data_IF_254532435949
#
_entry.id   IF_254532435949
#
_cell.length_a   1.000
_cell.length_b   1.000
_cell.length_c   1.000
_cell.angle_alpha   90.00
_cell.angle_beta   90.00
_cell.angle_gamma   90.00
#
_symmetry.space_group_name_H-M   'P 1'
#
loop_
_entity.id
_entity.type
_entity.pdbx_description
1 polymer ?
#
# COMPACT_ATOMS: atom_id res chain seq x y z
N UNK A 1 17.99 16.23 -8.77
CA UNK A 1 17.73 16.07 -10.03
C UNK A 1 18.33 14.54 -10.11
N UNK A 2 16.96 13.48 -9.72
CA UNK A 2 16.86 12.22 -10.33
C UNK A 2 16.04 11.91 -11.10
N UNK A 3 16.70 11.94 -12.47
CA UNK A 3 15.99 11.43 -13.70
C UNK A 3 16.07 9.45 -12.88
N UNK A 4 15.00 9.44 -12.95
CA UNK A 4 14.16 7.83 -13.10
C UNK A 4 14.31 7.04 -13.44
N UNK A 5 15.90 6.67 -13.83
CA UNK A 5 16.58 5.62 -14.81
C UNK A 5 15.28 4.31 -14.42
N UNK A 6 15.54 3.73 -15.14
CA UNK A 6 15.00 2.44 -14.68
C UNK A 6 16.36 1.47 -13.90
N UNK A 7 15.59 0.82 -13.06
CA UNK A 7 16.26 0.30 -12.18
C UNK A 7 17.16 -0.92 -12.38
N UNK A 8 18.57 -0.98 -11.50
CA UNK A 8 19.28 -2.16 -12.40
C UNK A 8 18.46 -3.63 -11.85
N UNK A 9 18.93 -4.82 -12.64
CA UNK A 9 17.81 -5.95 -12.96
C UNK A 9 18.38 -6.67 -11.40
N UNK A 10 19.85 -6.17 -10.51
CA UNK A 10 20.11 -6.88 -9.54
C UNK A 10 18.74 -6.10 -8.33
N UNK A 11 18.60 -4.87 -8.53
CA UNK A 11 17.33 -3.89 -7.86
C UNK A 11 15.82 -4.69 -8.27
N UNK A 12 15.99 -4.91 -9.41
CA UNK A 12 14.20 -5.63 -9.65
C UNK A 12 14.40 -7.07 -9.19
N UNK A 13 15.56 -7.59 -9.05
CA UNK A 13 15.52 -9.06 -8.62
C UNK A 13 15.07 -9.22 -7.14
N UNK A 14 15.86 -7.90 -6.58
CA UNK A 14 15.71 -7.90 -4.94
C UNK A 14 14.16 -7.60 -4.43
N UNK A 15 13.83 -6.51 -5.27
CA UNK A 15 12.51 -6.05 -5.04
C UNK A 15 11.40 -7.85 -5.62
N UNK A 16 11.61 -8.11 -6.13
CA UNK A 16 10.64 -9.30 -6.71
C UNK A 16 10.91 -10.58 -5.64
N UNK A 17 11.74 -10.78 -5.05
CA UNK A 17 12.08 -11.94 -4.07
C UNK A 17 11.50 -11.50 -2.60
N UNK A 18 11.82 -10.07 -2.24
CA UNK A 18 11.62 -9.55 -0.84
C UNK A 18 9.94 -9.65 -1.05
N UNK A 19 9.26 -9.41 -1.87
CA UNK A 19 7.72 -9.80 -2.16
C UNK A 19 7.06 -10.76 -1.69
N UNK A 20 8.13 -11.27 -1.84
CA UNK A 20 7.48 -13.31 -1.58
C UNK A 20 7.61 -13.21 0.23
N UNK A 21 8.20 -12.19 0.82
CA UNK A 21 7.95 -12.14 2.35
C UNK A 21 6.87 -11.26 2.29
N UNK A 22 6.33 -10.94 1.52
CA UNK A 22 5.72 -9.64 1.65
C UNK A 22 3.95 -10.64 1.56
N UNK A 23 3.89 -11.01 0.64
CA UNK A 23 3.04 -12.28 0.21
C UNK A 23 2.65 -12.94 1.22
N UNK A 24 3.86 -13.87 1.90
CA UNK A 24 3.40 -14.77 2.92
C UNK A 24 3.01 -13.99 4.44
N UNK A 25 3.15 -13.29 4.73
CA UNK A 25 2.70 -12.44 5.61
C UNK A 25 1.31 -11.92 5.69
N UNK A 26 0.89 -12.71 4.52
CA UNK A 26 -1.05 -12.42 4.19
C UNK A 26 -1.05 -10.75 3.76
N UNK A 27 -2.08 -10.56 2.70
CA UNK A 27 -2.43 -9.35 1.96
C UNK A 27 -2.87 -8.09 3.52
N UNK A 28 -4.02 -8.83 3.64
CA UNK A 28 -4.63 -8.18 5.12
C UNK A 28 -3.68 -7.62 6.44
N UNK A 29 -2.70 -8.14 6.26
CA UNK A 29 -1.75 -8.17 7.90
C UNK A 29 -0.85 -6.94 7.30
N UNK A 30 -0.39 -7.07 5.58
CA UNK A 30 0.55 -6.07 5.58
C UNK A 30 -0.54 -4.69 5.05
N UNK A 31 -1.46 -4.84 4.92
CA UNK A 31 -2.52 -3.59 4.61
C UNK A 31 -3.25 -3.35 5.79
N UNK A 32 -3.08 -3.95 7.53
CA UNK A 32 -2.96 -3.45 8.43
C UNK A 32 -2.30 -2.35 8.81
N UNK A 33 -0.80 -3.07 8.54
CA UNK A 33 0.69 -1.98 8.98
C UNK A 33 0.44 -1.27 8.10
N UNK A 34 0.27 -1.45 6.88
CA UNK A 34 0.04 0.09 5.88
C UNK A 34 -0.86 0.93 5.91
N UNK A 35 -1.89 0.92 6.40
CA UNK A 35 -2.90 1.90 7.21
C UNK A 35 -2.50 2.65 8.46
N UNK A 36 -2.04 1.59 9.63
CA UNK A 36 -1.80 2.45 10.59
C UNK A 36 -0.65 3.19 10.33
N UNK A 37 0.77 2.88 9.65
CA UNK A 37 1.69 3.86 9.44
C UNK A 37 0.80 5.15 8.68
N UNK A 38 0.44 5.11 7.90
CA UNK A 38 -0.54 6.24 7.01
C UNK A 38 -1.26 7.24 7.90
N UNK A 39 -1.61 6.56 9.18
CA UNK A 39 -2.57 7.42 10.15
C UNK A 39 -1.25 7.82 11.32
N UNK A 40 -0.65 7.10 11.35
CA UNK A 40 0.44 7.29 12.28
C UNK A 40 1.31 9.05 11.52
N UNK A 41 1.67 9.23 10.24
CA UNK A 41 2.13 10.02 9.39
C UNK A 41 0.90 11.41 9.37
N UNK A 42 -0.17 11.00 8.86
CA UNK A 42 -0.99 11.91 8.81
C UNK A 42 -2.49 11.40 9.64
N UNK A 43 -2.23 11.57 11.14
CA UNK A 43 -3.89 12.00 12.19
C UNK A 43 -4.71 12.49 11.26
N UNK A 44 -4.43 13.36 10.94
CA UNK A 44 -5.65 13.92 9.86
C UNK A 44 -6.44 13.32 9.19
N UNK A 45 -6.10 12.38 8.24
CA UNK A 45 -6.39 11.17 7.38
C UNK A 45 -7.69 10.24 7.94
N UNK A 46 -7.45 10.44 9.44
CA UNK A 46 -8.43 9.50 10.14
C UNK A 46 -9.73 10.08 9.98
N UNK A 47 -10.14 11.34 10.33
CA UNK A 47 -11.25 11.71 10.01
C UNK A 47 -12.25 11.41 8.41
N UNK A 48 -11.67 10.99 7.37
CA UNK A 48 -11.70 11.04 6.20
C UNK A 48 -12.32 9.58 6.21
N UNK A 49 -12.46 8.68 7.27
CA UNK A 49 -12.93 7.08 7.62
C UNK A 49 -13.81 6.69 8.93
N UNK A 50 -15.31 7.66 9.10
CA UNK A 50 -16.30 7.79 9.99
C UNK A 50 -16.74 6.41 9.89
N UNK A 51 -17.80 6.14 10.58
CA UNK A 51 -18.34 4.85 10.58
C UNK A 51 -18.97 4.55 9.43
N UNK A 52 -19.37 5.28 8.72
CA UNK A 52 -20.18 5.95 7.64
C UNK A 52 -20.07 5.55 6.62
N UNK A 53 -18.72 5.84 6.52
CA UNK A 53 -18.00 5.41 5.26
C UNK A 53 -17.58 4.02 5.35
N UNK A 54 -16.84 3.47 6.15
CA UNK A 54 -16.45 2.32 6.89
C UNK A 54 -17.80 1.16 6.34
N UNK A 55 -18.54 1.70 6.80
CA UNK A 55 -19.67 0.83 6.77
C UNK A 55 -20.50 0.53 5.05
N UNK A 56 -20.04 1.86 4.07
CA UNK A 56 -20.11 1.51 2.86
C UNK A 56 -19.25 0.62 2.22
N UNK A 57 -17.85 0.24 2.55
CA UNK A 57 -17.19 -0.60 2.22
C UNK A 57 -17.04 -1.83 2.92
N UNK A 58 -18.15 -1.89 3.81
CA UNK A 58 -18.11 -3.95 4.61
C UNK A 58 -18.75 -4.44 3.59
N UNK A 59 -18.16 -5.63 3.53
CA UNK A 59 -18.72 -7.27 2.55
C UNK A 59 -20.11 -7.26 3.49
N UNK A 60 -21.13 -7.38 2.56
CA UNK A 60 -21.90 -7.80 3.59
C UNK A 60 -21.78 -9.97 4.15
N UNK A 61 -20.81 -10.40 4.61
CA UNK A 61 -20.26 -11.75 4.74
C UNK A 61 -20.57 -11.35 6.26
N UNK A 62 -21.79 -12.66 6.84
CA UNK A 62 -21.64 -13.22 7.98
C UNK A 62 -20.51 -13.18 8.82
N UNK A 63 -19.28 -13.46 8.50
CA UNK A 63 -17.82 -13.10 9.45
C UNK A 63 -17.36 -11.88 9.68
N UNK A 64 -17.88 -10.67 9.35
CA UNK A 64 -17.35 -9.47 9.51
C UNK A 64 -17.89 -8.95 11.02
N UNK A 65 -17.57 -8.87 12.33
CA UNK A 65 -17.76 -8.15 13.21
C UNK A 65 -17.98 -7.12 12.87
N UNK A 66 -18.81 -5.93 14.21
CA UNK A 66 -19.14 -4.41 14.07
C UNK A 66 -18.14 -3.96 13.93
N UNK A 67 -18.00 -3.57 12.65
CA UNK A 67 -16.70 -2.07 12.59
C UNK A 67 -16.92 -0.84 13.13
N UNK A 68 -17.47 -1.05 14.57
CA UNK A 68 -17.94 0.40 15.72
C UNK A 68 -16.30 0.68 16.44
N UNK A 69 -15.37 -0.25 16.35
CA UNK A 69 -14.28 -0.15 17.17
C UNK A 69 -13.06 1.06 16.51
N UNK A 70 -12.34 1.04 17.00
CA UNK A 70 -11.28 1.72 16.95
C UNK A 70 -10.64 2.07 15.47
N UNK A 71 -10.70 3.02 14.25
CA UNK A 71 -10.34 2.94 13.18
C UNK A 71 -9.08 2.51 12.65
N UNK A 72 -8.43 1.91 13.57
CA UNK A 72 -6.43 1.85 13.65
C UNK A 72 -6.49 0.27 14.20
N UNK A 73 -8.06 -0.56 14.28
CA UNK A 73 -8.30 -2.14 14.15
C UNK A 73 -9.64 -2.37 13.16
N UNK A 74 -9.88 -1.63 12.23
CA UNK A 74 -10.97 -1.63 11.09
C UNK A 74 -10.65 -2.61 10.78
N UNK A 75 -11.38 -3.91 10.34
CA UNK A 75 -11.50 -5.07 9.44
C UNK A 75 -11.42 -4.20 7.76
N UNK A 76 -12.37 -3.51 7.79
CA UNK A 76 -12.96 -3.29 6.47
C UNK A 76 -11.66 -2.16 6.07
N UNK A 77 -10.46 -1.41 6.69
CA UNK A 77 -9.49 -0.38 6.23
C UNK A 77 -8.26 -1.90 6.07
N UNK A 78 -8.31 -2.09 6.87
CA UNK A 78 -7.71 -3.54 6.51
C UNK A 78 -7.92 -4.21 5.36
N UNK A 79 -8.91 -4.58 5.02
CA UNK A 79 -9.11 -4.86 3.42
C UNK A 79 -8.72 -3.86 2.21
N UNK A 80 -9.26 -3.33 2.59
CA UNK A 80 -8.96 -2.06 1.66
C UNK A 80 -7.86 -1.78 1.43
N UNK A 81 -7.02 -1.06 2.31
CA UNK A 81 -5.49 -1.10 2.08
C UNK A 81 -4.71 -2.16 1.81
N UNK A 82 -5.63 -3.69 2.10
CA UNK A 82 -4.85 -5.04 1.16
C UNK A 82 -4.61 -4.94 -0.14
N UNK A 83 -5.84 -4.32 -0.71
CA UNK A 83 -5.72 -4.11 -2.59
C UNK A 83 -5.02 -3.20 -2.43
N UNK A 84 -4.52 -1.93 -1.63
CA UNK A 84 -3.48 -1.29 -2.78
C UNK A 84 -2.33 -1.75 -2.70
N UNK A 85 -1.89 -2.88 -1.75
CA UNK A 85 -0.85 -3.85 -1.65
C UNK A 85 -1.07 -4.42 -2.50
N UNK A 86 -1.83 -5.21 -2.94
CA UNK A 86 -2.70 -5.77 -4.10
C UNK A 86 -1.93 -5.59 -5.29
N UNK A 87 -2.18 -4.77 -5.42
CA UNK A 87 -2.15 -3.52 -6.99
C UNK A 87 -0.28 -3.43 -6.77
N UNK A 88 -0.18 -2.82 -5.80
CA UNK A 88 1.66 -3.04 -5.91
C UNK A 88 2.27 -4.14 -6.08
N UNK A 89 1.99 -5.00 -5.29
CA UNK A 89 2.38 -6.59 -6.14
C UNK A 89 2.23 -7.05 -7.49
N UNK A 90 1.06 -6.55 -8.09
CA UNK A 90 0.99 -6.56 -10.12
C UNK A 90 2.25 -5.48 -10.29
N UNK A 91 2.68 -4.14 -10.16
CA UNK A 91 3.78 -3.64 -9.97
C UNK A 91 5.25 -4.39 -9.52
N UNK A 92 5.21 -4.76 -8.72
CA UNK A 92 6.31 -5.52 -8.69
C UNK A 92 6.55 -6.85 -9.09
N UNK A 93 5.70 -7.51 -9.60
CA UNK A 93 5.94 -8.81 -10.90
C UNK A 93 5.92 -8.24 -12.05
N UNK A 94 5.62 -6.83 -12.39
CA UNK A 94 5.85 -6.55 -13.73
C UNK A 94 6.51 -5.63 -13.85
N UNK A 95 8.21 -5.32 -13.02
CA UNK A 95 9.13 -4.81 -13.15
C UNK A 95 10.80 -4.90 -14.18
N UNK A 96 9.81 -5.66 -14.82
CA UNK A 96 10.45 -6.25 -15.97
C UNK A 96 10.10 -5.78 -17.40
N UNK A 97 8.68 -5.33 -17.02
CA UNK A 97 8.69 -4.45 -18.46
C UNK A 97 8.38 -2.85 -17.57
N UNK A 98 9.39 -2.24 -17.38
CA UNK A 98 9.16 -0.75 -17.01
C UNK A 98 8.58 -0.26 -17.93
N UNK A 99 8.44 -0.08 -19.44
CA UNK A 99 7.84 0.70 -20.36
C UNK A 99 6.33 0.51 -20.22
N UNK A 100 5.64 -0.80 -19.74
CA UNK A 100 4.21 -0.62 -19.45
C UNK A 100 3.97 -0.12 -18.51
N UNK A 101 4.67 -0.29 -17.52
CA UNK A 101 4.94 -0.09 -15.99
C UNK A 101 4.30 1.52 -15.62
N UNK A 102 5.10 2.57 -16.06
CA UNK A 102 4.90 3.93 -16.19
C UNK A 102 3.20 4.23 -15.83
N UNK A 103 2.30 3.86 -17.93
CA UNK A 103 1.62 4.45 -17.97
C UNK A 103 0.31 4.13 -16.77
N UNK A 104 0.49 2.18 -16.40
CA UNK A 104 -0.69 1.91 -15.73
C UNK A 104 -0.73 2.60 -14.47
N UNK A 105 0.75 2.83 -13.80
CA UNK A 105 0.86 3.56 -12.57
C UNK A 105 -0.09 4.90 -12.73
N UNK A 106 0.51 6.30 -14.10
CA UNK A 106 -0.08 6.95 -14.03
C UNK A 106 -1.70 6.79 -14.26
N UNK A 107 -2.76 5.85 -15.01
CA UNK A 107 -3.69 5.83 -14.94
C UNK A 107 -4.33 5.61 -14.06
N UNK A 108 -3.92 4.50 -12.97
CA UNK A 108 -4.52 3.92 -11.88
C UNK A 108 -4.42 5.57 -11.07
N UNK A 109 -2.86 6.43 -10.70
CA UNK A 109 -3.39 8.12 -10.14
C UNK A 109 -4.35 8.29 -10.22
N UNK A 110 -4.42 8.88 -11.77
CA UNK A 110 -5.55 9.82 -12.46
C UNK A 110 -7.29 9.44 -12.00
N UNK A 111 -7.05 7.83 -11.78
CA UNK A 111 -8.42 7.59 -10.79
C UNK A 111 -8.72 7.71 -9.62
N UNK A 112 -7.72 7.83 -8.90
CA UNK A 112 -7.29 8.27 -7.04
C UNK A 112 -7.63 9.83 -7.36
N UNK A 113 -7.66 10.86 -8.11
CA UNK A 113 -8.13 12.17 -7.79
C UNK A 113 -9.21 12.39 -7.89
N UNK A 114 -10.41 11.17 -8.74
CA UNK A 114 -11.91 11.33 -8.49
C UNK A 114 -12.04 10.77 -6.82
N UNK A 115 -11.11 10.31 -6.22
CA UNK A 115 -11.55 9.83 -4.56
C UNK A 115 -10.91 10.78 -3.57
N UNK A 116 -10.64 12.60 -4.09
CA UNK A 116 -10.16 13.47 -3.26
C UNK A 116 -8.69 13.23 -2.54
N UNK A 117 -8.16 12.10 -3.26
CA UNK A 117 -6.80 12.55 -3.48
C UNK A 117 -5.50 13.17 -4.34
N UNK A 118 -4.86 14.28 -3.26
CA UNK A 118 -4.44 15.36 -3.73
C UNK A 118 -2.79 14.85 -4.29
N UNK A 119 -2.38 15.59 -4.55
CA UNK A 119 -0.94 15.03 -4.80
C UNK A 119 -0.09 14.98 -3.73
N UNK A 120 -0.54 16.40 -2.79
CA UNK A 120 0.59 16.40 -1.37
C UNK A 120 0.18 15.21 -0.19
N UNK A 121 -0.53 13.92 -0.59
CA UNK A 121 -1.11 12.74 -0.02
C UNK A 121 0.12 11.77 -0.16
N UNK A 122 0.97 11.59 -1.51
CA UNK A 122 1.81 10.53 -2.67
C UNK A 122 2.61 10.10 -1.59
N UNK A 123 3.86 11.59 -0.96
CA UNK A 123 4.57 11.33 -0.47
C UNK A 123 4.30 10.57 0.92
N UNK A 124 3.12 10.89 1.65
CA UNK A 124 3.03 10.10 2.66
C UNK A 124 2.90 8.62 2.80
N UNK A 125 2.19 8.68 1.68
CA UNK A 125 2.05 6.98 1.00
C UNK A 125 3.11 6.12 1.06
N UNK A 126 4.12 6.90 0.22
CA UNK A 126 5.01 6.21 -0.28
C UNK A 126 6.00 6.29 1.06
N UNK A 127 6.20 7.24 2.26
CA UNK A 127 6.62 6.93 3.16
C UNK A 127 6.13 5.50 4.70
N UNK A 128 4.96 5.43 4.05
CA UNK A 128 4.12 4.66 4.82
C UNK A 128 4.13 3.19 4.34
N UNK A 129 4.33 3.52 2.96
CA UNK A 129 4.85 1.99 2.52
C UNK A 129 6.55 1.32 3.23
N UNK A 130 7.20 2.36 2.83
CA UNK A 130 8.34 1.92 3.05
C UNK A 130 8.46 1.68 4.53
N UNK A 131 8.08 2.35 5.36
CA UNK A 131 7.74 1.73 7.11
C UNK A 131 6.93 0.73 7.00
N UNK A 132 6.13 -0.21 6.21
CA UNK A 132 5.35 -1.44 6.18
C UNK A 132 6.31 -1.80 5.73
N UNK A 133 7.21 -1.78 4.90
CA UNK A 133 8.27 -3.29 4.05
C UNK A 133 9.32 -3.39 5.02
N UNK A 134 9.59 -2.09 5.91
CA UNK A 134 10.50 -2.45 6.69
C UNK A 134 10.14 -3.21 8.05
N UNK A 135 8.97 -3.18 8.27
CA UNK A 135 8.45 -4.17 9.51
C UNK A 135 8.18 -5.30 8.84
N UNK A 136 7.56 -5.56 7.74
CA UNK A 136 7.47 -6.96 7.51
C UNK A 136 8.80 -7.74 6.71
N UNK A 137 9.44 -6.95 6.16
CA UNK A 137 10.96 -7.48 5.61
C UNK A 137 11.84 -7.92 6.70
N UNK A 138 12.09 -6.84 7.74
CA UNK A 138 12.92 -6.92 8.50
C UNK A 138 14.63 -6.94 7.93
N UNK A 139 15.66 -7.81 8.29
CA UNK A 139 16.51 -8.04 8.23
C UNK A 139 16.91 -8.20 6.38
N UNK A 140 15.61 -8.56 5.56
CA UNK A 140 15.32 -8.22 4.09
C UNK A 140 15.27 -7.51 3.38
N UNK A 141 15.07 -5.92 4.59
CA UNK A 141 15.01 -4.95 3.89
C UNK A 141 16.43 -4.42 3.83
N UNK A 142 16.89 -5.05 2.70
CA UNK A 142 18.09 -4.29 2.45
C UNK A 142 18.10 -2.78 1.15
N UNK A 143 19.45 -2.42 1.48
CA UNK A 143 19.53 -1.08 0.56
C UNK A 143 18.82 -1.06 -1.17
N UNK A 144 19.21 -2.65 -1.83
CA UNK A 144 18.73 -2.83 -3.38
C UNK A 144 16.85 -2.76 -3.41
N UNK A 145 16.48 -3.25 -1.87
CA UNK A 145 15.00 -2.82 -1.90
C UNK A 145 14.73 -1.77 -1.61
N UNK A 146 15.44 -0.71 -0.77
CA UNK A 146 15.26 0.68 -0.70
C UNK A 146 15.32 1.55 -1.21
N UNK A 147 16.27 0.88 -2.58
CA UNK A 147 16.62 2.28 -3.57
C UNK A 147 15.22 2.97 -4.16
#
# INVERSE_FOLDING_TARGET
>A
DRSLGEPSDETKTAVEHSWELVQATGIHNVGKLFYQHTFKLAPEAVTLFPPEVRDRYREWTAEEGIDKGSVYESPVLRKLFGRYMTAIGCTVAGLRDFSQLVPLLLSLGARHSNYGIEEAHFPILGAALMLTLKDVLGSAFTPPVEA
#
